data_IF_394904247713
#
_entry.id   IF_394904247713
#
_cell.length_a   1.000
_cell.length_b   1.000
_cell.length_c   1.000
_cell.angle_alpha   90.00
_cell.angle_beta   90.00
_cell.angle_gamma   90.00
#
_symmetry.space_group_name_H-M   'P 1'
#
loop_
_entity.id
_entity.type
_entity.pdbx_description
1 polymer ?
#
# COMPACT_ATOMS: atom_id res chain seq x y z
N UNK A 1 -3.25 -10.48 8.50
CA UNK A 1 -1.84 -10.59 8.90
C UNK A 1 -1.32 -9.35 8.69
N UNK A 2 -1.25 -8.50 9.88
CA UNK A 2 -0.70 -7.09 9.95
C UNK A 2 0.65 -7.23 9.99
N UNK A 3 1.67 -7.55 9.09
CA UNK A 3 2.80 -7.56 8.81
C UNK A 3 3.10 -5.89 8.75
N UNK A 4 4.14 -5.80 9.78
CA UNK A 4 4.85 -4.53 9.78
C UNK A 4 4.98 -4.11 8.42
N UNK A 5 3.75 -3.08 7.97
CA UNK A 5 3.98 -2.52 6.66
C UNK A 5 5.05 -1.56 6.31
N UNK A 6 4.88 -0.64 7.26
CA UNK A 6 6.74 0.43 7.68
C UNK A 6 7.61 -0.65 6.93
N UNK A 7 7.72 -2.12 7.08
CA UNK A 7 9.20 -2.64 6.51
C UNK A 7 8.63 -3.27 4.68
N UNK A 8 7.71 -2.46 4.12
CA UNK A 8 7.27 -2.96 2.67
C UNK A 8 8.35 -1.32 2.08
N UNK A 9 8.42 -0.32 2.67
CA UNK A 9 9.45 0.78 2.21
C UNK A 9 10.89 0.44 2.30
N UNK A 10 11.44 -0.19 2.75
CA UNK A 10 12.42 -0.71 2.81
C UNK A 10 13.04 -2.22 2.17
N UNK A 11 13.16 -2.07 0.83
CA UNK A 11 13.70 -2.86 0.10
C UNK A 11 15.38 -3.28 0.91
N UNK A 12 15.29 -4.82 1.42
CA UNK A 12 16.81 -5.08 1.52
C UNK A 12 17.71 -5.51 0.73
N UNK A 13 18.54 -6.01 0.60
CA UNK A 13 19.06 -7.04 -0.84
C UNK A 13 18.82 -8.17 -0.76
N UNK A 14 18.34 -8.78 0.17
CA UNK A 14 18.12 -10.35 0.12
C UNK A 14 16.50 -10.09 -0.49
N UNK A 15 15.48 -9.74 -0.34
CA UNK A 15 14.54 -9.09 -0.82
C UNK A 15 14.47 -9.22 -2.23
N UNK A 16 15.27 -7.73 -2.21
CA UNK A 16 15.60 -7.87 -3.70
C UNK A 16 16.52 -8.78 -4.64
N UNK A 17 17.66 -9.88 -4.13
CA UNK A 17 17.98 -11.04 -5.08
C UNK A 17 16.84 -11.71 -5.01
N UNK A 18 15.79 -11.71 -4.03
CA UNK A 18 14.67 -13.20 -3.57
C UNK A 18 13.46 -12.85 -4.86
N UNK A 19 13.61 -11.90 -5.70
CA UNK A 19 12.55 -10.96 -6.36
C UNK A 19 13.13 -11.46 -7.80
N UNK A 20 14.85 -11.01 -8.02
CA UNK A 20 15.49 -11.38 -9.33
C UNK A 20 15.52 -12.95 -9.33
N UNK A 21 15.98 -13.55 -8.06
CA UNK A 21 15.41 -14.94 -8.19
C UNK A 21 13.99 -15.45 -9.32
N UNK A 22 12.94 -15.28 -8.21
CA UNK A 22 11.54 -15.43 -9.05
C UNK A 22 11.21 -15.29 -10.30
N UNK A 23 12.19 -13.97 -10.78
CA UNK A 23 11.81 -13.32 -12.29
C UNK A 23 12.62 -14.47 -13.27
N UNK A 24 13.52 -14.58 -12.89
CA UNK A 24 15.06 -15.43 -13.49
C UNK A 24 15.11 -16.53 -13.13
N UNK A 25 14.22 -17.61 -12.87
CA UNK A 25 14.72 -19.01 -12.53
C UNK A 25 15.62 -19.49 -13.10
N UNK A 26 16.01 -19.85 -14.33
CA UNK A 26 16.52 -20.27 -15.48
C UNK A 26 18.09 -19.43 -15.68
N UNK A 27 18.04 -18.14 -15.31
CA UNK A 27 19.27 -17.72 -15.41
C UNK A 27 19.92 -16.91 -14.19
N UNK A 28 19.28 -18.00 -13.54
CA UNK A 28 20.17 -17.83 -11.90
C UNK A 28 22.20 -17.70 -11.74
N UNK A 29 22.00 -16.47 -11.77
CA UNK A 29 23.58 -16.10 -12.08
C UNK A 29 24.45 -16.36 -10.81
N UNK A 30 25.63 -16.94 -11.09
CA UNK A 30 26.90 -16.78 -9.71
C UNK A 30 26.81 -15.25 -9.20
N UNK A 31 27.08 -14.01 -10.30
CA UNK A 31 27.34 -12.82 -10.04
C UNK A 31 25.99 -12.20 -9.22
N UNK A 32 24.67 -12.88 -9.19
CA UNK A 32 23.90 -12.63 -8.22
C UNK A 32 24.28 -12.74 -6.66
N UNK A 33 24.94 -13.97 -6.46
CA UNK A 33 25.27 -14.22 -4.94
C UNK A 33 26.17 -13.76 -4.72
N UNK A 34 27.17 -13.44 -5.93
CA UNK A 34 28.49 -13.03 -5.22
C UNK A 34 28.00 -10.85 -5.40
N UNK A 35 27.01 -10.70 -5.37
CA UNK A 35 25.95 -9.28 -4.75
C UNK A 35 26.09 -9.19 -3.27
N UNK A 36 27.02 -8.26 -2.68
CA UNK A 36 26.88 -8.39 -1.55
C UNK A 36 26.31 -6.93 -0.71
N UNK A 37 26.03 -6.06 -1.55
CA UNK A 37 25.54 -5.06 -1.39
C UNK A 37 24.50 -4.64 -2.58
N UNK A 38 23.46 -3.49 -2.16
CA UNK A 38 22.44 -3.14 -2.90
C UNK A 38 23.26 -2.40 -4.32
N UNK A 39 24.18 -1.55 -4.15
CA UNK A 39 24.79 -1.24 -5.65
C UNK A 39 25.49 -1.81 -5.92
N UNK A 40 26.21 -3.49 -6.04
CA UNK A 40 26.41 -4.05 -7.03
C UNK A 40 25.46 -4.94 -7.62
N UNK A 41 24.14 -5.07 -6.69
CA UNK A 41 22.81 -5.85 -7.83
C UNK A 41 22.22 -4.87 -8.47
N UNK A 42 21.94 -3.40 -8.71
CA UNK A 42 21.72 -2.88 -9.70
C UNK A 42 22.39 -2.40 -10.78
N UNK A 43 24.53 -2.42 -10.42
CA UNK A 43 24.91 -2.67 -11.54
C UNK A 43 25.03 -3.68 -12.12
N UNK A 44 24.26 -4.72 -12.00
CA UNK A 44 24.24 -6.17 -12.16
C UNK A 44 22.99 -5.71 -13.36
N UNK A 45 22.16 -5.74 -12.59
CA UNK A 45 20.59 -5.38 -13.45
C UNK A 45 20.53 -4.42 -14.18
N UNK A 46 21.22 -3.22 -13.98
CA UNK A 46 21.94 -2.20 -15.35
C UNK A 46 22.74 -3.11 -16.72
N UNK A 47 23.09 -3.72 -16.27
CA UNK A 47 24.05 -4.25 -17.26
C UNK A 47 23.44 -5.51 -18.49
N UNK A 48 22.19 -5.65 -17.81
CA UNK A 48 21.50 -6.16 -18.73
C UNK A 48 19.82 -5.90 -18.38
N UNK A 49 19.86 -4.39 -18.58
CA UNK A 49 18.56 -3.89 -18.39
C UNK A 49 17.14 -4.47 -18.74
N UNK A 50 17.23 -3.84 -20.24
CA UNK A 50 16.21 -4.85 -20.65
C UNK A 50 15.27 -6.27 -21.01
N UNK A 51 16.68 -6.53 -20.21
CA UNK A 51 16.28 -8.42 -20.09
C UNK A 51 15.41 -8.69 -19.01
N UNK A 52 15.55 -7.94 -18.01
CA UNK A 52 15.41 -7.67 -16.16
C UNK A 52 13.99 -7.11 -15.95
N UNK A 53 13.98 -6.06 -17.06
CA UNK A 53 12.32 -5.17 -17.40
C UNK A 53 11.61 -6.25 -17.97
N UNK A 54 12.02 -7.00 -19.48
CA UNK A 54 10.85 -8.11 -19.88
C UNK A 54 10.83 -8.63 -18.86
N UNK A 55 11.70 -9.40 -17.74
CA UNK A 55 11.06 -10.26 -16.56
C UNK A 55 10.20 -10.12 -16.14
N UNK A 56 10.56 -9.03 -15.59
CA UNK A 56 9.49 -8.38 -14.63
C UNK A 56 8.23 -8.16 -14.75
N UNK A 57 8.05 -7.28 -16.36
CA UNK A 57 7.32 -7.49 -16.88
C UNK A 57 5.99 -8.64 -17.22
N UNK A 58 6.81 -9.69 -17.24
CA UNK A 58 6.99 -11.13 -17.58
C UNK A 58 5.84 -11.26 -16.23
N UNK A 59 6.35 -11.13 -15.27
CA UNK A 59 6.03 -11.56 -14.28
C UNK A 59 5.03 -11.27 -13.15
N UNK A 60 4.69 -9.84 -13.33
CA UNK A 60 4.03 -8.75 -13.46
C UNK A 60 2.26 -9.33 -13.88
N UNK A 61 2.40 -9.79 -15.05
CA UNK A 61 1.23 -10.55 -15.94
C UNK A 61 0.67 -11.87 -15.78
N UNK A 62 1.92 -12.37 -15.13
CA UNK A 62 1.66 -13.77 -14.41
C UNK A 62 0.76 -13.89 -12.96
N UNK A 63 0.92 -12.90 -12.24
CA UNK A 63 0.70 -12.65 -10.66
C UNK A 63 -0.76 -12.61 -10.59
N UNK A 64 -1.37 -14.05 -10.16
CA UNK A 64 -2.83 -14.42 -9.71
C UNK A 64 -3.37 -13.99 -8.56
N UNK A 65 -2.62 -13.37 -7.68
CA UNK A 65 -2.54 -12.59 -6.07
C UNK A 65 -2.13 -11.29 -6.20
N UNK A 66 -2.88 -10.66 -4.72
CA UNK A 66 -2.83 -9.08 -4.44
C UNK A 66 -1.15 -9.06 -3.56
N UNK A 67 -0.75 -9.75 -3.17
CA UNK A 67 0.50 -10.30 -2.18
C UNK A 67 1.55 -10.16 -3.48
N UNK A 68 1.73 -10.77 -4.61
CA UNK A 68 2.68 -10.71 -4.97
C UNK A 68 2.59 -9.81 -6.60
N UNK A 69 0.89 -9.81 -6.55
CA UNK A 69 1.29 -8.03 -7.47
C UNK A 69 1.85 -6.70 -7.05
N UNK A 70 1.73 -6.17 -5.53
CA UNK A 70 1.86 -6.05 -4.74
C UNK A 70 3.69 -5.70 -4.46
N UNK A 71 4.51 -6.80 -4.77
CA UNK A 71 5.71 -7.19 -4.50
C UNK A 71 6.60 -6.86 -5.90
N UNK A 72 6.00 -7.32 -6.79
CA UNK A 72 6.38 -7.03 -8.01
C UNK A 72 6.82 -4.98 -8.31
N UNK A 73 5.35 -4.88 -8.14
CA UNK A 73 5.39 -3.09 -8.23
C UNK A 73 6.23 -2.75 -7.32
N UNK A 74 6.75 -3.07 -5.94
CA UNK A 74 7.58 -2.46 -5.13
C UNK A 74 9.01 -2.56 -6.13
N UNK A 75 9.15 -3.87 -6.40
CA UNK A 75 10.54 -4.21 -6.64
C UNK A 75 10.72 -3.75 -8.66
N UNK A 76 9.30 -3.33 -9.28
CA UNK A 76 9.93 -2.60 -10.71
C UNK A 76 10.03 -1.01 -10.41
N UNK A 77 9.15 -0.76 -9.26
CA UNK A 77 9.36 0.84 -9.08
C UNK A 77 11.09 0.88 -8.39
N UNK A 78 11.18 0.20 -7.80
CA UNK A 78 12.74 -0.09 -7.34
C UNK A 78 13.82 0.53 -8.61
N UNK A 79 13.77 -0.65 -9.20
CA UNK A 79 14.56 -1.40 -10.32
C UNK A 79 14.28 -0.06 -11.53
N UNK A 80 13.04 0.12 -11.98
CA UNK A 80 12.84 0.29 -13.19
C UNK A 80 11.85 1.66 -13.51
N UNK A 81 11.89 2.21 -12.34
CA UNK A 81 11.14 3.82 -12.04
C UNK A 81 11.34 4.34 -13.38
N UNK A 82 10.05 4.78 -14.14
CA UNK A 82 10.55 5.63 -15.03
C UNK A 82 10.50 4.90 -16.29
N UNK A 83 11.10 3.77 -16.65
CA UNK A 83 11.05 3.23 -18.17
C UNK A 83 9.07 3.08 -18.25
N UNK A 84 9.65 3.76 -19.64
CA UNK A 84 8.39 4.20 -20.40
C UNK A 84 7.27 2.72 -20.95
N UNK A 85 7.85 1.51 -21.05
CA UNK A 85 7.22 0.39 -21.07
C UNK A 85 6.55 -0.06 -19.26
N UNK A 86 7.04 0.02 -18.31
CA UNK A 86 6.31 0.23 -16.83
C UNK A 86 5.57 0.99 -16.85
N UNK A 87 5.56 2.75 -17.13
CA UNK A 87 4.43 3.45 -17.17
C UNK A 87 3.31 2.97 -17.47
N UNK A 88 3.40 2.77 -18.83
CA UNK A 88 2.09 2.09 -20.01
C UNK A 88 1.60 1.15 -19.36
N UNK A 89 1.95 0.02 -18.13
CA UNK A 89 1.55 -0.79 -17.80
C UNK A 89 0.76 -0.53 -16.64
N UNK A 90 1.02 0.10 -15.52
CA UNK A 90 1.04 1.32 -14.53
C UNK A 90 -0.35 2.04 -14.97
N UNK A 91 -0.66 2.54 -16.34
CA UNK A 91 -2.01 2.96 -16.64
C UNK A 91 -2.96 2.26 -16.57
N UNK A 92 -2.65 0.73 -17.52
CA UNK A 92 -3.50 0.06 -17.62
C UNK A 92 -3.77 -0.71 -16.25
N UNK A 93 -3.22 -0.95 -16.02
CA UNK A 93 -3.37 -1.85 -14.33
C UNK A 93 -4.68 -1.04 -13.39
N UNK A 94 -4.45 0.52 -13.16
CA UNK A 94 -4.75 1.11 -12.88
C UNK A 94 -6.28 1.58 -13.49
N UNK A 95 -6.75 0.98 -14.29
CA UNK A 95 -8.23 1.24 -14.41
C UNK A 95 -8.73 -0.35 -14.27
N UNK A 96 -8.14 -0.98 -14.53
CA UNK A 96 -8.72 -2.52 -14.10
C UNK A 96 -8.69 -2.85 -12.64
N UNK A 97 -7.95 -1.94 -12.11
CA UNK A 97 -7.70 -1.66 -10.58
C UNK A 97 -9.19 -1.22 -9.54
N UNK A 98 -9.75 -0.11 -10.48
CA UNK A 98 -10.48 0.91 -9.85
C UNK A 98 -12.11 0.02 -9.64
N UNK A 99 -12.16 -1.45 -10.04
CA UNK A 99 -13.30 -1.95 -10.56
C UNK A 99 -13.08 -2.93 -9.48
N UNK A 100 -12.49 -3.22 -8.56
CA UNK A 100 -11.93 -3.78 -7.39
C UNK A 100 -13.04 -3.98 -5.98
N UNK A 101 -13.38 -4.84 -5.46
CA UNK A 101 -14.23 -4.66 -4.09
C UNK A 101 -13.67 -4.27 -2.95
N UNK A 102 -12.10 -5.12 -2.85
CA UNK A 102 -11.82 -5.37 -1.80
C UNK A 102 -11.10 -3.60 -2.00
N UNK A 103 -11.27 -3.14 -0.55
CA UNK A 103 -10.67 -1.41 -0.58
C UNK A 103 -9.52 -1.60 -0.49
N UNK A 104 -8.81 -2.56 0.93
CA UNK A 104 -7.33 -2.87 1.15
C UNK A 104 -6.23 -3.36 -0.25
N UNK A 105 -6.84 -3.69 -0.93
CA UNK A 105 -5.92 -4.41 -2.00
C UNK A 105 -6.13 -3.02 -3.12
N UNK A 106 -7.13 -2.72 -3.42
CA UNK A 106 -7.32 -1.22 -4.44
C UNK A 106 -6.27 -0.37 -3.93
N UNK A 107 -6.51 0.05 -2.36
CA UNK A 107 -5.56 0.68 -1.64
C UNK A 107 -3.81 0.53 -2.00
N UNK A 108 -3.25 -0.90 -1.35
CA UNK A 108 -2.18 -1.29 -1.62
C UNK A 108 -1.43 -1.34 -3.02
N UNK A 109 -2.40 -1.29 -4.14
CA UNK A 109 -1.95 -1.77 -5.39
C UNK A 109 -1.76 0.27 -6.11
N UNK A 110 -2.90 0.22 -5.54
CA UNK A 110 -3.20 1.78 -6.21
C UNK A 110 -1.62 3.09 -6.12
N UNK A 111 -1.55 3.00 -4.73
CA UNK A 111 -0.06 3.45 -4.39
C UNK A 111 0.97 3.61 -5.10
N UNK A 112 1.49 2.10 -5.43
CA UNK A 112 2.62 1.89 -6.48
C UNK A 112 2.05 2.04 -7.90
N UNK A 113 1.08 2.12 -8.26
CA UNK A 113 1.41 2.91 -9.27
C UNK A 113 1.06 4.09 -9.70
N UNK A 114 0.55 4.78 -8.54
CA UNK A 114 0.51 6.34 -9.35
C UNK A 114 1.54 7.02 -8.24
N UNK A 115 1.86 8.22 -9.35
CA UNK A 115 3.58 8.70 -8.36
C UNK A 115 2.56 10.53 -7.65
N UNK A 116 1.66 10.06 -6.67
CA UNK A 116 0.95 11.23 -6.09
C UNK A 116 1.89 10.95 -4.47
N UNK A 117 1.48 11.23 -3.39
CA UNK A 117 1.96 11.12 -2.35
C UNK A 117 0.38 10.42 -1.45
N UNK A 118 0.49 9.66 -0.64
CA UNK A 118 -0.33 8.72 0.05
C UNK A 118 -1.41 9.48 0.66
N UNK A 119 -1.17 10.56 0.63
CA UNK A 119 -2.04 11.31 2.13
C UNK A 119 -3.43 12.05 0.22
N UNK A 120 -2.69 12.36 -0.35
CA UNK A 120 -3.63 12.41 -1.31
C UNK A 120 -4.63 11.13 -2.41
N UNK A 121 -3.95 10.14 -2.13
CA UNK A 121 -4.45 9.16 -2.78
C UNK A 121 -5.56 8.84 -1.41
N UNK A 122 -5.27 8.97 -0.52
CA UNK A 122 -6.42 8.62 0.62
C UNK A 122 -7.47 9.89 0.14
N UNK A 123 -6.79 10.88 -0.21
CA UNK A 123 -8.27 11.96 0.01
C UNK A 123 -8.76 12.04 -1.26
N UNK A 124 -8.60 11.79 -2.18
CA UNK A 124 -8.83 11.60 -3.52
C UNK A 124 -9.90 9.65 -3.54
N UNK A 125 -9.76 9.37 -3.55
CA UNK A 125 -10.47 7.52 -2.82
C UNK A 125 -12.20 8.08 -2.11
N UNK A 126 -11.33 8.87 -0.79
CA UNK A 126 -12.63 9.32 -0.39
C UNK A 126 -13.55 10.02 -0.75
N UNK A 127 -13.39 11.37 -1.32
CA UNK A 127 -13.88 12.07 -2.19
C UNK A 127 -14.53 11.74 -3.15
N UNK A 128 -14.25 10.91 -3.77
CA UNK A 128 -14.94 10.30 -4.86
C UNK A 128 -15.56 9.15 -4.78
N UNK A 129 -15.87 8.51 -3.43
CA UNK A 129 -16.50 7.68 -2.70
C UNK A 129 -16.08 6.28 -3.22
N UNK A 130 -14.85 6.19 -3.33
CA UNK A 130 -14.34 4.71 -3.45
C UNK A 130 -14.03 4.13 -2.06
N UNK A 131 -13.79 4.06 -1.04
CA UNK A 131 -13.98 4.14 0.23
C UNK A 131 -14.50 5.09 1.00
N UNK A 132 -15.04 4.67 2.29
CA UNK A 132 -15.78 5.79 3.18
C UNK A 132 -14.73 6.36 4.21
N UNK A 133 -15.25 6.60 5.51
CA UNK A 133 -14.60 7.31 6.74
C UNK A 133 -13.56 6.09 7.34
N UNK A 134 -14.26 5.16 7.85
CA UNK A 134 -13.52 3.96 8.38
C UNK A 134 -12.34 3.29 7.53
N UNK A 135 -12.36 3.76 6.57
CA UNK A 135 -11.32 2.74 5.58
C UNK A 135 -10.38 3.83 5.67
N UNK A 136 -10.74 5.35 5.14
CA UNK A 136 -9.75 6.39 5.25
C UNK A 136 -9.05 6.67 6.20
N UNK A 137 -9.71 6.35 7.59
CA UNK A 137 -8.78 6.40 9.13
C UNK A 137 -7.86 5.66 9.34
N UNK A 138 -8.59 4.18 9.09
CA UNK A 138 -7.11 2.78 8.81
C UNK A 138 -6.02 3.01 8.03
N UNK A 139 -5.99 3.76 6.60
CA UNK A 139 -5.54 4.19 5.43
C UNK A 139 -4.42 5.06 6.41
N UNK A 140 -5.04 5.73 6.67
CA UNK A 140 -4.35 7.15 7.41
C UNK A 140 -3.80 6.75 8.33
N UNK A 141 -3.61 6.07 9.02
CA UNK A 141 -2.78 5.64 10.23
C UNK A 141 -2.07 4.36 9.79
N UNK A 142 -2.45 3.52 8.96
CA UNK A 142 -1.04 2.59 8.28
C UNK A 142 0.12 3.55 7.58
N UNK A 143 -0.62 4.79 7.19
CA UNK A 143 0.82 5.68 6.53
C UNK A 143 0.89 6.69 7.33
N UNK A 144 1.10 6.25 8.76
CA UNK A 144 1.48 7.14 9.92
C UNK A 144 0.90 8.63 10.01
N UNK A 145 -0.23 8.97 9.29
CA UNK A 145 -1.20 10.33 9.56
C UNK A 145 -2.22 10.22 10.44
N UNK A 146 -1.57 10.58 11.44
CA UNK A 146 -2.60 10.40 12.65
C UNK A 146 -3.54 11.44 13.02
N UNK A 147 -3.28 12.70 12.72
CA UNK A 147 -4.10 13.79 12.51
C UNK A 147 -5.36 13.82 11.37
N UNK A 148 -4.76 12.83 10.66
CA UNK A 148 -6.00 12.53 9.54
C UNK A 148 -6.89 11.60 9.80
N UNK A 149 -6.57 10.45 10.31
CA UNK A 149 -7.41 9.47 10.93
C UNK A 149 -7.97 10.01 11.69
N UNK A 150 -7.48 10.97 12.65
CA UNK A 150 -8.33 11.61 13.83
C UNK A 150 -9.74 12.14 13.12
N UNK A 151 -9.49 13.21 11.71
CA UNK A 151 -10.48 13.63 11.53
C UNK A 151 -11.37 12.69 10.91
N UNK A 152 -11.49 11.67 9.88
CA UNK A 152 -12.01 10.63 9.50
C UNK A 152 -12.65 10.15 10.59
N UNK A 153 -12.39 9.47 11.75
CA UNK A 153 -12.82 8.88 13.01
C UNK A 153 -13.58 9.75 13.89
N UNK A 154 -13.48 10.97 13.96
CA UNK A 154 -14.45 12.12 14.26
C UNK A 154 -15.75 12.39 13.42
N UNK A 155 -15.37 12.22 12.07
CA UNK A 155 -16.54 12.45 10.97
C UNK A 155 -17.79 11.33 11.22
N UNK A 156 -17.45 10.13 12.24
CA UNK A 156 -18.15 8.95 11.94
C UNK A 156 -18.95 9.12 13.03
N UNK A 157 -20.40 9.15 12.83
CA UNK A 157 -21.56 8.92 13.11
C UNK A 157 -21.82 7.69 14.36
N UNK A 158 -21.52 6.99 13.82
CA UNK A 158 -21.23 5.84 14.84
C UNK A 158 -19.77 5.47 15.33
N UNK A 159 -19.49 4.25 16.23
CA UNK A 159 -18.30 4.01 16.41
C UNK A 159 -17.81 2.99 15.37
N UNK A 160 -16.45 3.23 15.07
CA UNK A 160 -15.54 2.31 14.21
C UNK A 160 -15.86 0.86 14.59
N UNK A 161 -15.13 -0.31 13.55
CA UNK A 161 -14.94 -1.27 14.46
C UNK A 161 -13.51 -1.28 15.62
N UNK A 162 -13.54 -2.05 16.42
CA UNK A 162 -12.48 -1.94 17.75
C UNK A 162 -11.23 -1.87 17.15
N UNK A 163 -11.00 -3.04 16.01
CA UNK A 163 -9.70 -2.91 15.27
C UNK A 163 -8.52 -1.98 15.09
N UNK A 164 -9.75 -0.68 14.60
CA UNK A 164 -9.32 0.49 14.23
C UNK A 164 -9.26 1.42 15.38
N UNK A 165 -10.00 1.45 16.39
CA UNK A 165 -10.01 2.36 17.26
C UNK A 165 -8.49 1.67 17.94
N UNK A 166 -8.08 0.43 18.42
CA UNK A 166 -7.02 -0.44 19.40
C UNK A 166 -6.05 0.25 18.33
N UNK A 167 -6.05 0.10 17.11
CA UNK A 167 -5.14 0.65 16.22
C UNK A 167 -4.26 2.44 16.13
N UNK A 168 -5.63 3.25 16.27
CA UNK A 168 -5.38 4.14 16.77
C UNK A 168 -4.60 4.64 17.57
N UNK A 169 -5.50 4.12 18.88
CA UNK A 169 -5.05 3.93 20.61
C UNK A 169 -3.22 3.84 20.44
N UNK A 170 -2.62 2.68 19.93
CA UNK A 170 -1.47 2.60 19.70
C UNK A 170 -0.60 3.83 19.35
N UNK A 171 -1.19 4.92 18.50
CA UNK A 171 -0.72 6.23 18.22
C UNK A 171 -0.87 7.45 19.41
N UNK A 172 -2.15 7.35 19.97
CA UNK A 172 -2.60 8.62 20.12
C UNK A 172 -3.85 8.32 20.93
N UNK A 173 -3.80 8.02 22.22
CA UNK A 173 -4.42 7.53 23.35
C UNK A 173 -5.35 8.73 24.12
N UNK A 174 -4.81 9.59 24.11
CA UNK A 174 -5.86 11.02 24.56
C UNK A 174 -6.63 11.55 23.22
N UNK A 175 -6.57 11.18 21.64
CA UNK A 175 -7.38 11.63 20.95
C UNK A 175 -8.35 10.30 20.99
N UNK A 176 -7.97 8.80 21.27
CA UNK A 176 -9.12 7.75 21.69
C UNK A 176 -9.97 8.53 22.51
N UNK A 177 -9.50 8.69 23.71
CA UNK A 177 -10.74 9.06 24.78
C UNK A 177 -11.64 9.78 24.62
N UNK A 178 -11.04 11.05 23.38
CA UNK A 178 -12.06 12.00 22.72
C UNK A 178 -13.28 11.48 21.87
N UNK A 179 -12.53 10.26 21.22
CA UNK A 179 -13.38 9.77 20.26
C UNK A 179 -14.31 8.56 20.63
N UNK A 180 -14.07 8.17 22.05
CA UNK A 180 -14.82 7.55 22.55
C UNK A 180 -16.09 8.44 22.97
N UNK A 181 -15.44 9.41 23.79
CA UNK A 181 -16.34 10.18 24.43
C UNK A 181 -17.40 10.87 23.32
N UNK A 182 -16.95 11.21 22.46
CA UNK A 182 -17.79 11.83 21.32
C UNK A 182 -19.62 10.62 20.93
N UNK A 183 -18.85 9.60 20.52
CA UNK A 183 -19.10 8.59 20.17
C UNK A 183 -20.62 8.04 20.90
N UNK A 184 -20.17 8.23 22.35
CA UNK A 184 -21.01 8.17 23.62
C UNK A 184 -22.37 9.09 23.54
N UNK A 185 -21.56 10.54 22.93
CA UNK A 185 -22.53 11.25 23.40
C UNK A 185 -23.42 11.33 22.03
N UNK A 186 -23.08 11.20 21.11
CA UNK A 186 -24.21 10.96 19.76
C UNK A 186 -24.98 9.69 19.65
N UNK A 187 -24.68 8.69 20.57
CA UNK A 187 -25.34 7.37 20.97
C UNK A 187 -26.50 8.17 21.88
N UNK A 188 -26.25 9.08 22.91
CA UNK A 188 -27.44 9.45 23.40
C UNK A 188 -28.49 10.55 22.78
N UNK A 189 -27.75 11.15 22.35
CA UNK A 189 -28.83 11.99 21.34
C UNK A 189 -29.56 11.30 20.43
N UNK A 190 -29.21 10.22 19.96
CA UNK A 190 -30.37 9.79 19.04
C UNK A 190 -31.73 9.00 20.24
N UNK A 191 -31.43 8.41 21.41
CA UNK A 191 -32.27 7.82 21.72
C UNK A 191 -33.17 8.77 22.49
N UNK A 192 -32.66 10.18 22.60
CA UNK A 192 -33.73 11.02 22.79
C UNK A 192 -34.32 12.01 21.72
N UNK A 193 -34.49 11.48 20.39
CA UNK A 193 -34.72 12.20 19.25
C UNK A 193 -35.59 11.48 18.92
N UNK A 194 -36.15 10.02 19.85
CA UNK A 194 -37.01 8.96 19.24
C UNK A 194 -37.81 8.61 20.82
N UNK A 195 -37.86 9.39 20.97
CA UNK A 195 -38.67 8.98 22.19
C UNK A 195 -39.97 10.02 23.20
#
# INVERSE_FOLDING_TARGET
>A
MLKNYLNLMFINLEDAKDYIYSIDKEGYNKKLEQCFTMKQLKLMIQKKHQHYLNLGIKHLYSTDNFDDLENDLIMMNYFFSQEREFDYIKIHLKDELLKIEDKINLYRILRHLVNIDTKTIIETLYHKSYINEEQAAYFSLIENQIEKAYYYLYAMNDQPHDKVLDLYSSYDLIGTYKLLRHYHQNHKMYEVSYS
#
